data_IF_646672469001
#
_entry.id   IF_646672469001
#
_cell.length_a   1.000
_cell.length_b   1.000
_cell.length_c   1.000
_cell.angle_alpha   90.00
_cell.angle_beta   90.00
_cell.angle_gamma   90.00
#
_symmetry.space_group_name_H-M   'P 1'
#
loop_
_entity.id
_entity.type
_entity.pdbx_description
1 polymer ?
#
# COMPACT_ATOMS: atom_id res chain seq x y z
N UNK A 1 -20.49 -15.14 -3.11
CA UNK A 1 -20.75 -13.75 -2.73
C UNK A 1 -20.50 -12.87 -3.41
N UNK A 2 -20.08 -12.27 -4.30
CA UNK A 2 -19.37 -11.12 -4.98
C UNK A 2 -18.63 -10.21 -3.53
N UNK A 3 -17.78 -10.28 -2.93
CA UNK A 3 -16.89 -9.67 -2.08
C UNK A 3 -16.53 -8.68 -3.11
N UNK A 4 -16.93 -7.36 -2.36
CA UNK A 4 -16.52 -6.25 -3.01
C UNK A 4 -14.96 -6.46 -3.35
N UNK A 5 -13.99 -5.70 -4.33
CA UNK A 5 -12.70 -6.03 -4.92
C UNK A 5 -11.82 -5.02 -4.26
N UNK A 6 -12.26 -4.19 -3.28
CA UNK A 6 -11.63 -3.72 -2.41
C UNK A 6 -10.90 -4.64 -0.89
N UNK A 7 -12.40 -5.87 -0.93
CA UNK A 7 -12.00 -6.52 0.25
C UNK A 7 -10.95 -7.52 -0.42
N UNK A 8 -11.21 -7.96 -1.49
CA UNK A 8 -10.71 -8.99 -1.95
C UNK A 8 -9.52 -8.65 -2.03
N UNK A 9 -8.98 -7.71 -2.56
CA UNK A 9 -7.65 -6.87 -2.72
C UNK A 9 -6.80 -6.70 -1.29
N UNK A 10 -7.75 -6.93 -0.54
CA UNK A 10 -7.11 -6.31 1.16
C UNK A 10 -6.73 -8.17 1.58
N UNK A 11 -7.69 -9.01 1.30
CA UNK A 11 -7.64 -10.31 2.00
C UNK A 11 -6.22 -11.02 1.22
N UNK A 12 -5.96 -10.60 -0.12
CA UNK A 12 -5.19 -11.29 -1.36
C UNK A 12 -3.92 -10.03 -0.33
N UNK A 13 -3.89 -9.30 -0.24
CA UNK A 13 -2.49 -8.54 0.17
C UNK A 13 -2.31 -9.18 1.51
N UNK A 14 -3.23 -9.60 2.62
CA UNK A 14 -2.74 -9.52 3.85
C UNK A 14 -2.18 -11.29 3.83
N UNK A 15 -2.94 -12.05 3.13
CA UNK A 15 -1.86 -13.24 3.18
C UNK A 15 -0.70 -13.60 2.32
N UNK A 16 0.15 -12.13 1.19
CA UNK A 16 0.70 -12.13 0.66
C UNK A 16 2.16 -11.44 1.63
N UNK A 17 1.97 -10.59 2.11
CA UNK A 17 2.53 -10.05 3.06
C UNK A 17 2.79 -11.02 4.57
N UNK A 18 2.26 -11.89 4.79
CA UNK A 18 2.15 -12.76 5.71
C UNK A 18 3.25 -13.86 5.82
N UNK A 19 3.29 -13.93 4.17
CA UNK A 19 4.27 -15.10 3.68
C UNK A 19 5.82 -14.01 2.82
N UNK A 20 5.53 -13.03 2.87
CA UNK A 20 7.11 -11.80 2.34
C UNK A 20 8.25 -11.87 3.25
N UNK A 21 7.61 -12.61 4.54
CA UNK A 21 8.99 -12.28 5.53
C UNK A 21 9.45 -10.57 5.81
N UNK A 22 8.55 -9.68 5.40
CA UNK A 22 8.18 -8.79 5.92
C UNK A 22 8.65 -8.84 7.92
N UNK A 23 9.34 -7.98 8.32
CA UNK A 23 8.92 -7.71 10.03
C UNK A 23 7.71 -7.08 10.25
N UNK A 24 6.88 -7.50 11.15
CA UNK A 24 5.70 -6.39 11.80
C UNK A 24 5.93 -5.32 12.31
N UNK A 25 7.40 -4.89 13.01
CA UNK A 25 7.93 -3.47 13.29
C UNK A 25 9.48 -3.53 12.43
N UNK A 26 9.86 -2.50 12.38
CA UNK A 26 11.12 -2.14 11.86
C UNK A 26 12.32 -2.20 12.99
N UNK A 27 12.21 -1.81 14.31
CA UNK A 27 13.05 -2.23 15.74
C UNK A 27 12.22 -2.56 16.93
N UNK A 28 12.76 -3.09 17.71
CA UNK A 28 12.50 -3.36 19.11
C UNK A 28 11.98 -1.96 19.52
N UNK A 29 12.38 -0.87 19.00
CA UNK A 29 12.35 0.62 19.73
C UNK A 29 10.55 1.71 18.29
N UNK A 30 10.28 0.74 17.59
CA UNK A 30 9.26 1.29 16.87
C UNK A 30 8.06 2.11 17.64
N UNK A 31 7.06 2.72 17.61
CA UNK A 31 6.27 3.50 18.36
C UNK A 31 5.05 2.26 18.63
N UNK A 32 5.09 1.30 17.87
CA UNK A 32 3.88 0.29 17.87
C UNK A 32 2.57 0.13 17.71
N UNK A 33 2.02 1.93 17.18
CA UNK A 33 1.08 2.32 16.66
C UNK A 33 0.28 1.51 15.88
N UNK A 34 1.12 1.53 14.29
CA UNK A 34 0.88 0.72 13.14
C UNK A 34 1.90 -0.28 13.07
N UNK A 35 1.39 -0.98 12.40
CA UNK A 35 2.11 -2.78 12.47
C UNK A 35 2.82 -1.88 10.69
N UNK A 36 4.40 -2.69 10.20
CA UNK A 36 4.48 -2.62 9.18
C UNK A 36 3.33 -3.47 7.61
N UNK A 37 2.57 -4.65 8.38
CA UNK A 37 2.02 -5.36 7.40
C UNK A 37 0.82 -4.07 6.97
N UNK A 38 0.47 -3.54 8.12
CA UNK A 38 -1.04 -2.73 7.91
C UNK A 38 -0.51 -1.18 6.95
N UNK A 39 0.83 -0.75 7.25
CA UNK A 39 0.89 0.26 6.49
C UNK A 39 1.50 0.08 4.95
N UNK A 40 2.15 -1.16 4.88
CA UNK A 40 2.43 -1.62 3.40
C UNK A 40 1.14 -2.24 2.82
N UNK A 41 -0.01 -2.84 3.05
CA UNK A 41 -1.75 -3.27 2.80
C UNK A 41 -2.36 -1.74 2.18
N UNK A 42 -2.14 -1.01 3.06
CA UNK A 42 -2.67 0.88 2.47
C UNK A 42 -1.83 1.31 1.36
N UNK A 43 -0.49 1.39 2.09
CA UNK A 43 0.11 1.45 0.28
C UNK A 43 -0.33 0.81 -0.85
N UNK A 44 0.11 -0.62 -1.15
CA UNK A 44 -0.59 -1.61 -2.13
C UNK A 44 -1.84 -1.36 -2.39
N UNK A 45 -2.88 -0.85 -1.66
CA UNK A 45 -4.50 0.15 -1.53
C UNK A 45 -4.16 0.67 -2.98
N UNK A 46 -3.23 1.69 -2.03
CA UNK A 46 -2.98 3.52 -3.00
C UNK A 46 -2.63 3.11 -4.58
N UNK A 47 -1.54 2.15 -4.65
CA UNK A 47 -0.71 1.76 -5.81
C UNK A 47 -2.22 0.92 -6.97
N UNK A 48 -2.62 0.29 -6.29
CA UNK A 48 -4.18 -0.51 -6.76
C UNK A 48 -5.19 0.80 -7.39
N UNK A 49 -5.42 1.41 -6.61
CA UNK A 49 -6.08 2.53 -6.79
C UNK A 49 -6.04 3.67 -7.68
N UNK A 50 -4.63 4.01 -7.87
CA UNK A 50 -3.82 5.02 -8.34
C UNK A 50 -4.03 6.33 -7.86
N UNK A 51 -4.53 6.47 -6.48
CA UNK A 51 -4.71 7.76 -5.78
C UNK A 51 -4.09 8.52 -5.06
N UNK A 52 -4.35 9.52 -4.45
CA UNK A 52 -3.20 10.49 -3.33
C UNK A 52 -3.69 9.57 -2.02
N UNK A 53 -2.47 9.97 -1.34
CA UNK A 53 -2.13 9.80 0.57
C UNK A 53 -4.05 9.79 0.79
N UNK A 54 -3.93 11.31 0.59
CA UNK A 54 -5.47 11.89 1.39
C UNK A 54 -6.83 11.00 0.73
N UNK A 55 -6.47 11.01 0.06
CA UNK A 55 -8.26 9.94 -0.25
C UNK A 55 -8.15 8.45 -0.38
N UNK A 56 -7.02 7.91 0.14
CA UNK A 56 -7.02 6.68 -0.02
C UNK A 56 -7.11 6.78 1.75
N UNK A 57 -6.38 7.53 2.41
CA UNK A 57 -6.92 7.61 3.79
C UNK A 57 -8.88 8.15 3.79
N UNK A 58 -9.27 8.96 3.38
CA UNK A 58 -10.48 9.17 3.07
C UNK A 58 -11.26 7.77 3.03
N UNK A 59 -10.90 7.34 1.43
CA UNK A 59 -11.82 6.25 1.53
C UNK A 59 -11.62 5.17 2.77
N UNK A 60 -10.17 5.10 3.20
CA UNK A 60 -10.34 3.84 4.63
C UNK A 60 -11.22 4.18 5.63
N UNK A 61 -11.36 5.56 5.82
CA UNK A 61 -12.62 6.52 6.89
C UNK A 61 -13.94 5.92 6.60
N UNK A 62 -14.10 5.96 5.01
CA UNK A 62 -15.59 5.57 4.52
C UNK A 62 -16.35 4.56 4.88
N UNK A 63 -14.87 3.20 4.47
CA UNK A 63 -15.32 2.16 4.68
C UNK A 63 -14.89 1.32 6.12
N UNK A 64 -15.42 1.12 7.19
CA UNK A 64 -15.65 0.53 8.16
C UNK A 64 -14.95 -0.96 7.78
N UNK A 65 -15.52 -1.76 6.81
CA UNK A 65 -15.34 -3.32 6.86
C UNK A 65 -13.65 -3.43 6.07
N UNK A 66 -13.01 -2.26 5.16
CA UNK A 66 -11.60 -2.47 4.96
C UNK A 66 -10.74 -2.46 6.23
N UNK A 67 -11.11 -1.11 7.52
CA UNK A 67 -11.08 -0.87 8.87
C UNK A 67 -10.45 -2.62 9.38
N UNK A 68 -11.58 -3.17 9.84
CA UNK A 68 -11.62 -4.32 10.42
C UNK A 68 -11.01 -5.38 9.49
N UNK A 69 -10.98 -5.48 8.40
CA UNK A 69 -9.72 -6.72 7.45
C UNK A 69 -8.88 -6.55 7.63
N UNK A 70 -7.73 -5.11 7.81
CA UNK A 70 -6.81 -4.59 7.94
C UNK A 70 -6.44 -4.46 9.73
N UNK A 71 -7.43 -4.47 10.71
CA UNK A 71 -7.34 -4.47 11.95
C UNK A 71 -6.83 -3.15 12.06
N UNK A 72 -6.81 -1.92 11.38
CA UNK A 72 -6.66 -0.84 12.05
C UNK A 72 -7.46 0.05 13.45
N UNK A 73 -7.05 -0.03 13.98
CA UNK A 73 -7.81 0.87 15.53
C UNK A 73 -8.30 2.18 15.15
N UNK A 74 -7.48 2.61 14.63
CA UNK A 74 -7.35 4.22 14.08
C UNK A 74 -7.07 4.46 12.79
N UNK A 75 -7.71 5.65 11.87
CA UNK A 75 -7.16 5.88 10.73
C UNK A 75 -6.07 6.43 10.45
N UNK A 76 -4.62 6.38 9.82
CA UNK A 76 -3.38 6.35 10.19
C UNK A 76 -3.53 8.07 9.48
N UNK A 77 -2.94 9.08 9.61
CA UNK A 77 -2.33 10.57 8.81
C UNK A 77 -2.22 9.86 7.41
N UNK A 78 -2.09 10.66 7.00
CA UNK A 78 -1.86 10.63 5.46
C UNK A 78 -0.04 10.63 4.75
N UNK A 79 0.48 11.43 5.76
CA UNK A 79 2.08 11.51 6.04
C UNK A 79 2.76 10.51 6.46
N UNK A 80 1.79 9.32 7.48
CA UNK A 80 2.36 8.12 7.68
C UNK A 80 2.73 7.44 6.56
N UNK A 81 1.80 6.74 5.66
CA UNK A 81 1.70 6.27 4.75
C UNK A 81 2.72 6.83 3.78
N UNK A 82 2.67 7.72 3.61
CA UNK A 82 4.13 8.47 2.83
C UNK A 82 5.37 8.27 3.17
N UNK A 83 5.33 8.48 4.74
CA UNK A 83 7.10 8.11 5.39
C UNK A 83 7.26 7.01 5.21
N UNK A 84 6.40 6.02 5.62
CA UNK A 84 6.47 4.69 5.36
C UNK A 84 7.01 4.22 3.79
N UNK A 85 6.12 4.69 2.66
CA UNK A 85 6.80 4.30 0.93
C UNK A 85 8.39 4.91 1.15
N UNK A 86 8.88 6.22 1.47
CA UNK A 86 9.99 6.45 1.74
C UNK A 86 11.34 5.49 2.59
N UNK A 87 10.73 4.72 3.37
CA UNK A 87 11.63 4.29 4.14
C UNK A 87 11.60 2.61 3.52
N UNK A 88 10.72 2.04 2.79
CA UNK A 88 10.48 0.44 2.16
C UNK A 88 11.24 0.92 1.26
N UNK A 89 12.09 -0.25 0.74
CA UNK A 89 12.99 -0.85 0.32
C UNK A 89 12.22 -0.93 -1.49
N UNK A 90 12.57 -0.15 -2.58
CA UNK A 90 11.37 0.09 -3.65
C UNK A 90 11.76 -1.49 -4.08
N UNK A 91 12.57 -1.97 -4.25
CA UNK A 91 12.99 -3.89 -4.68
C UNK A 91 11.62 -4.24 -4.61
N UNK A 92 11.41 -4.46 -2.81
CA UNK A 92 10.51 -5.66 -2.38
C UNK A 92 9.06 -4.87 -1.97
N UNK A 93 8.78 -3.46 -2.85
CA UNK A 93 7.62 -3.30 -2.62
C UNK A 93 7.36 -3.32 -4.34
N UNK A 94 7.46 -2.92 -5.01
CA UNK A 94 7.99 -3.52 -6.50
C UNK A 94 7.23 -5.26 -6.76
N UNK A 95 8.26 -6.04 -6.33
CA UNK A 95 7.99 -7.27 -6.26
C UNK A 95 6.57 -7.49 -5.42
N UNK A 96 6.08 -7.26 -4.11
CA UNK A 96 5.00 -7.64 -3.81
C UNK A 96 4.11 -7.43 -4.75
N UNK A 97 3.79 -6.06 -4.85
CA UNK A 97 3.30 -5.19 -5.86
C UNK A 97 2.97 -6.07 -6.82
N UNK A 98 3.88 -6.50 -7.86
CA UNK A 98 3.72 -7.29 -9.14
C UNK A 98 3.24 -8.49 -8.47
N UNK A 99 3.80 -9.17 -7.90
CA UNK A 99 3.50 -10.71 -7.27
C UNK A 99 1.55 -10.82 -6.85
N UNK A 100 0.90 -9.22 -6.34
CA UNK A 100 -0.25 -9.46 -5.55
C UNK A 100 -0.71 -8.97 -7.09
N UNK A 101 -0.88 -8.18 -7.82
CA UNK A 101 -1.37 -7.92 -9.32
C UNK A 101 -1.22 -8.87 -10.12
N UNK A 102 -0.33 -10.01 -10.32
CA UNK A 102 -0.30 -10.93 -11.08
C UNK A 102 -1.65 -12.61 -10.47
N UNK A 103 -1.66 -12.44 -9.20
CA UNK A 103 -2.50 -13.19 -8.39
C UNK A 103 -4.14 -12.91 -8.49
N UNK A 104 -3.98 -11.39 -8.02
CA UNK A 104 -5.21 -10.80 -8.16
C UNK A 104 -5.72 -10.90 -9.61
N UNK A 105 -5.53 -10.45 -11.05
CA UNK A 105 -5.86 -11.00 -12.34
C UNK A 105 -5.74 -12.10 -12.75
N UNK A 106 -5.03 -13.48 -12.63
CA UNK A 106 -4.86 -14.68 -12.63
C UNK A 106 -5.87 -15.51 -12.19
N UNK A 107 -7.11 -14.68 -10.94
CA UNK A 107 -8.36 -15.23 -10.53
C UNK A 107 -9.66 -14.66 -11.61
N UNK A 108 -8.98 -13.77 -12.61
CA UNK A 108 -10.54 -13.77 -13.28
C UNK A 108 -10.73 -12.16 -12.90
N UNK A 109 -9.99 -11.12 -12.75
CA UNK A 109 -10.28 -10.29 -13.13
C UNK A 109 -9.73 -9.40 -14.46
N UNK A 110 -10.41 -8.91 -15.29
CA UNK A 110 -9.76 -8.99 -16.31
C UNK A 110 -9.47 -6.76 -16.17
N UNK A 111 -7.89 -6.68 -16.45
CA UNK A 111 -7.59 -5.36 -17.11
C UNK A 111 -8.25 -4.71 -18.05
N UNK A 112 -9.26 -3.66 -17.34
CA UNK A 112 -9.72 -2.48 -18.64
C UNK A 112 -8.27 -1.88 -18.88
N UNK A 113 -7.59 -2.10 -19.87
CA UNK A 113 -6.11 -1.93 -20.75
C UNK A 113 -6.08 0.13 -20.13
N UNK A 114 -5.70 -0.11 -19.16
CA UNK A 114 -5.22 1.16 -19.00
C UNK A 114 -3.72 1.54 -18.74
N UNK A 115 -3.34 2.21 -19.71
CA UNK A 115 -1.81 2.50 -19.92
C UNK A 115 -1.24 3.36 -18.66
N UNK A 116 -0.41 1.99 -18.20
CA UNK A 116 0.19 2.58 -16.72
C UNK A 116 1.76 3.48 -17.03
N UNK A 117 1.01 4.78 -17.25
CA UNK A 117 2.35 5.98 -17.06
C UNK A 117 3.42 5.48 -15.77
N UNK A 118 4.17 5.62 -16.17
CA UNK A 118 5.76 5.15 -15.35
C UNK A 118 5.40 6.53 -14.18
N UNK A 119 5.08 6.38 -13.32
CA UNK A 119 5.24 7.27 -11.99
C UNK A 119 6.22 7.43 -11.85
N UNK A 120 7.21 8.38 -12.37
CA UNK A 120 8.73 8.95 -12.32
C UNK A 120 9.14 9.06 -10.80
N UNK A 121 9.75 8.50 -10.59
CA UNK A 121 10.93 9.37 -9.33
C UNK A 121 11.57 10.02 -10.55
N UNK A 122 11.53 11.04 -10.47
CA UNK A 122 11.92 12.35 -10.76
C UNK A 122 12.62 13.01 -9.25
N UNK A 123 14.05 12.11 -9.02
CA UNK A 123 15.00 12.73 -8.74
C UNK A 123 14.99 14.26 -8.98
N UNK A 124 14.49 15.50 -8.51
CA UNK A 124 14.70 16.80 -8.68
C UNK A 124 14.59 17.63 -7.45
N UNK A 125 15.66 17.42 -6.51
CA UNK A 125 15.68 18.36 -5.93
C UNK A 125 17.23 18.98 -6.16
N UNK A 126 17.90 19.85 -6.98
CA UNK A 126 18.60 20.10 -6.96
C UNK A 126 18.65 21.91 -6.27
N UNK A 127 18.85 21.98 -5.05
CA UNK A 127 19.16 23.27 -4.17
C UNK A 127 19.92 24.30 -5.32
N UNK A 128 19.60 25.40 -6.14
CA UNK A 128 20.46 26.59 -6.97
C UNK A 128 21.18 26.94 -5.84
N UNK A 129 21.84 26.60 -4.76
CA UNK A 129 22.29 27.93 -3.50
C UNK A 129 23.79 27.45 -3.57
N UNK A 130 24.60 26.64 -4.29
CA UNK A 130 26.06 26.78 -4.03
C UNK A 130 26.60 26.68 -5.66
N UNK A 131 26.93 27.43 -6.48
CA UNK A 131 27.42 27.37 -7.14
C UNK A 131 29.10 28.34 -7.35
#
# INVERSE_FOLDING_TARGET
MSANRYIRFVELSSGLIRDSRVPLYSSKYSRKTYTQHQLLILLLLKEYLATDYRDTVELIETMDVLKDKINLDESPHFTTIQKFCQRIKSFTFTRLLNRLMKMFYDWGEKIPCTAVDSFGFTSSYASHYYS
#
